data_IF_509418736810
#
_entry.id   IF_509418736810
#
_cell.length_a   1.000
_cell.length_b   1.000
_cell.length_c   1.000
_cell.angle_alpha   90.00
_cell.angle_beta   90.00
_cell.angle_gamma   90.00
#
_symmetry.space_group_name_H-M   'P 1'
#
loop_
_entity.id
_entity.type
_entity.pdbx_description
1 polymer ?
#
# COMPACT_ATOMS: atom_id res chain seq x y z
N UNK A 1 7.47 -0.13 17.03
CA UNK A 1 7.72 1.05 15.86
C UNK A 1 6.55 0.71 14.75
N UNK A 2 6.31 1.64 14.00
CA UNK A 2 5.33 1.65 13.12
C UNK A 2 6.27 2.61 11.75
N UNK A 3 6.35 1.44 10.67
CA UNK A 3 6.72 1.65 9.54
C UNK A 3 5.71 1.50 8.01
N UNK A 4 5.21 2.32 7.74
CA UNK A 4 4.26 2.41 6.64
C UNK A 4 2.49 2.70 6.74
N UNK A 5 1.75 1.64 6.76
CA UNK A 5 0.27 2.02 6.71
C UNK A 5 -0.03 1.59 7.86
N UNK A 6 -0.82 2.32 8.58
CA UNK A 6 -1.80 1.59 9.52
C UNK A 6 -2.90 2.11 8.90
N UNK A 7 -4.01 3.05 8.62
CA UNK A 7 -4.78 3.28 7.83
C UNK A 7 -5.95 3.68 9.24
N UNK A 8 -5.43 3.53 10.30
CA UNK A 8 -5.87 4.34 11.81
C UNK A 8 -6.34 5.69 11.71
N UNK A 9 -7.23 6.35 11.94
CA UNK A 9 -7.59 7.60 12.63
C UNK A 9 -7.88 7.23 13.99
N UNK A 10 -7.20 8.77 14.26
CA UNK A 10 -7.81 8.62 15.83
C UNK A 10 -8.90 9.30 16.04
N UNK A 11 -9.70 8.39 17.42
CA UNK A 11 -10.92 8.88 17.89
C UNK A 11 -11.17 10.34 18.53
N UNK A 12 -11.19 11.41 17.60
CA UNK A 12 -11.30 12.83 18.16
C UNK A 12 -12.01 12.93 19.67
N UNK A 13 -13.24 12.80 19.18
CA UNK A 13 -14.12 12.70 20.15
C UNK A 13 -13.90 12.21 21.03
N UNK A 14 -13.18 10.98 21.44
CA UNK A 14 -12.73 10.24 22.44
C UNK A 14 -11.82 11.09 23.75
N UNK A 15 -10.72 11.23 22.30
CA UNK A 15 -9.67 12.30 22.97
C UNK A 15 -10.01 13.83 23.46
N UNK A 16 -11.01 14.39 22.76
CA UNK A 16 -11.64 15.55 23.27
C UNK A 16 -12.38 15.44 24.91
N UNK A 17 -13.30 14.32 24.73
CA UNK A 17 -13.76 13.75 26.06
C UNK A 17 -12.72 13.55 27.40
N UNK A 18 -11.94 12.85 27.27
CA UNK A 18 -10.65 12.50 27.88
C UNK A 18 -9.74 14.07 28.60
N UNK A 19 -9.82 14.72 27.06
CA UNK A 19 -8.77 16.27 27.39
C UNK A 19 -7.24 15.80 26.90
N UNK A 20 -7.64 15.07 26.18
CA UNK A 20 -6.47 14.58 25.49
C UNK A 20 -6.13 15.47 24.12
N UNK A 21 -4.89 16.25 23.45
CA UNK A 21 -4.94 16.64 22.07
C UNK A 21 -3.82 15.77 21.09
N UNK A 22 -4.28 15.84 19.76
CA UNK A 22 -3.71 14.75 18.69
C UNK A 22 -1.96 15.47 18.85
N UNK A 23 -1.15 16.18 19.39
CA UNK A 23 -0.30 16.14 19.51
C UNK A 23 0.52 16.06 21.13
N UNK A 24 -0.31 14.94 22.13
CA UNK A 24 -0.30 14.65 23.06
C UNK A 24 0.21 13.08 22.74
N UNK A 25 1.35 12.70 23.40
CA UNK A 25 1.71 11.43 23.44
C UNK A 25 0.98 10.42 22.82
N UNK A 26 -0.19 10.62 24.07
CA UNK A 26 -1.16 9.56 24.18
C UNK A 26 -1.77 9.91 22.49
N UNK A 27 -2.70 10.56 22.77
CA UNK A 27 -2.99 11.16 20.98
C UNK A 27 -2.53 10.75 19.53
N UNK A 28 -1.15 10.76 19.59
CA UNK A 28 -0.22 10.33 18.79
C UNK A 28 0.08 8.89 18.73
N UNK A 29 0.15 8.67 19.40
CA UNK A 29 0.44 6.86 19.91
C UNK A 29 -1.12 6.10 19.67
N UNK A 30 -2.03 6.73 19.89
CA UNK A 30 -3.70 6.46 19.59
C UNK A 30 -3.86 6.34 18.09
N UNK A 31 -3.30 7.18 17.35
CA UNK A 31 -3.52 7.06 15.34
C UNK A 31 -2.57 6.06 15.58
N UNK A 32 -1.36 5.44 15.62
CA UNK A 32 -0.13 4.97 15.82
C UNK A 32 -0.71 3.53 16.20
N UNK A 33 -1.78 2.97 16.63
CA UNK A 33 -2.02 1.94 16.64
C UNK A 33 -1.29 1.42 18.36
N UNK A 34 -1.20 2.89 19.09
CA UNK A 34 0.45 2.23 20.33
C UNK A 34 1.65 2.34 20.01
N UNK A 35 1.94 2.53 18.53
CA UNK A 35 3.26 2.35 18.23
C UNK A 35 3.92 3.95 18.32
N UNK A 36 5.12 3.86 18.51
CA UNK A 36 5.79 5.05 17.95
C UNK A 36 6.19 4.80 16.74
N UNK A 37 5.89 6.22 16.25
CA UNK A 37 6.58 6.50 14.77
C UNK A 37 7.13 6.72 14.55
N UNK A 38 8.20 5.61 13.25
CA UNK A 38 8.97 5.66 12.49
C UNK A 38 9.22 6.72 11.56
N UNK A 39 8.00 5.83 10.64
CA UNK A 39 7.48 6.68 9.51
C UNK A 39 6.19 6.27 8.89
N UNK A 40 5.08 7.05 8.76
CA UNK A 40 3.39 6.57 8.74
C UNK A 40 3.68 7.05 7.37
N UNK A 41 3.52 6.17 6.69
CA UNK A 41 2.47 6.50 4.85
C UNK A 41 1.42 5.61 4.55
N UNK A 42 0.12 6.23 4.74
CA UNK A 42 -0.93 5.46 4.32
C UNK A 42 -1.82 5.95 3.02
N UNK A 43 -0.56 6.93 2.26
CA UNK A 43 -0.85 6.76 1.01
C UNK A 43 -1.70 7.76 0.82
N UNK A 44 -3.05 7.56 0.03
CA UNK A 44 -4.12 8.28 -0.60
C UNK A 44 -4.64 9.08 0.26
N UNK A 45 -5.41 8.75 1.71
CA UNK A 45 -5.69 9.14 3.12
C UNK A 45 -5.16 9.63 3.95
N UNK A 46 -3.95 10.93 4.07
CA UNK A 46 -3.18 11.73 4.64
C UNK A 46 -4.38 12.11 5.62
N UNK A 47 -5.44 11.92 6.23
CA UNK A 47 -6.33 12.30 7.18
C UNK A 47 -6.12 11.53 8.54
N UNK A 48 -4.63 11.94 8.82
CA UNK A 48 -4.38 11.54 10.21
C UNK A 48 -5.76 12.99 10.98
N UNK A 49 -5.54 12.68 12.70
CA UNK A 49 -6.39 13.62 13.15
C UNK A 49 -5.79 14.84 12.77
N UNK A 50 -6.61 15.77 12.27
CA UNK A 50 -6.26 17.69 12.02
C UNK A 50 -5.19 17.53 10.70
N UNK A 51 -5.01 16.50 9.93
CA UNK A 51 -4.37 16.58 8.25
C UNK A 51 -2.42 16.67 8.97
N UNK A 52 -2.49 15.43 9.98
CA UNK A 52 -1.00 14.93 9.70
C UNK A 52 -0.85 14.11 8.96
N UNK A 53 -1.56 14.02 7.97
CA UNK A 53 -1.23 13.43 6.92
C UNK A 53 -2.29 14.27 5.83
N UNK A 54 -1.05 14.80 4.92
CA UNK A 54 -1.77 15.71 3.08
C UNK A 54 -1.31 14.78 2.53
N UNK A 55 -1.73 13.67 1.62
CA UNK A 55 -1.22 13.05 0.47
C UNK A 55 0.09 13.44 0.12
N UNK A 56 -0.03 15.27 -0.33
CA UNK A 56 1.06 15.88 -0.99
C UNK A 56 2.18 16.10 0.07
N UNK A 57 1.90 16.34 1.15
CA UNK A 57 3.14 16.18 2.19
C UNK A 57 3.73 15.08 2.71
N UNK A 58 3.23 14.10 2.19
CA UNK A 58 3.56 12.84 3.21
C UNK A 58 5.35 12.75 2.77
N UNK A 59 5.84 11.50 3.70
CA UNK A 59 7.12 11.42 3.65
C UNK A 59 7.34 10.85 2.30
N UNK A 60 7.04 10.17 1.86
CA UNK A 60 7.18 9.54 0.11
C UNK A 60 7.09 10.72 -1.01
N UNK A 61 6.21 11.65 -0.72
CA UNK A 61 6.12 12.64 -1.50
C UNK A 61 7.33 13.32 -1.07
N UNK A 62 7.71 13.52 -0.77
CA UNK A 62 8.80 14.52 -0.16
C UNK A 62 10.17 13.50 -0.60
N UNK A 63 10.49 12.64 -0.76
CA UNK A 63 11.41 11.75 -1.45
C UNK A 63 11.27 11.57 -2.71
N UNK A 64 9.94 11.42 -3.35
CA UNK A 64 9.73 11.50 -4.73
C UNK A 64 10.17 12.85 -5.30
N UNK A 65 9.77 13.94 -4.76
CA UNK A 65 10.40 15.54 -4.90
C UNK A 65 11.62 15.51 -4.95
N UNK A 66 12.64 15.51 -3.88
CA UNK A 66 13.89 14.83 -3.46
C UNK A 66 15.05 14.38 -5.10
N UNK A 67 14.15 13.24 -5.43
CA UNK A 67 14.68 12.01 -6.53
C UNK A 67 14.20 12.94 -8.01
N UNK A 68 13.27 14.16 -7.88
CA UNK A 68 13.35 15.28 -9.22
C UNK A 68 11.94 14.78 -10.02
N UNK A 69 10.94 14.10 -8.93
CA UNK A 69 10.10 13.60 -9.78
C UNK A 69 8.97 14.99 -9.51
N UNK A 70 8.64 15.80 -10.57
CA UNK A 70 7.83 17.38 -10.46
C UNK A 70 6.22 16.98 -9.98
N UNK A 71 6.18 18.13 -9.51
CA UNK A 71 4.79 18.32 -9.50
C UNK A 71 4.08 18.47 -8.08
N UNK A 72 2.34 18.44 -7.93
CA UNK A 72 2.09 19.08 -6.61
C UNK A 72 2.20 17.45 -6.03
N UNK A 73 1.73 16.00 -6.75
CA UNK A 73 1.46 15.37 -5.93
C UNK A 73 2.34 14.06 -6.70
N UNK A 74 3.89 13.76 -6.99
CA UNK A 74 4.11 12.53 -7.36
C UNK A 74 3.57 11.39 -7.18
N UNK A 75 3.45 10.83 -6.15
CA UNK A 75 2.59 9.97 -5.42
C UNK A 75 1.81 8.92 -6.56
N UNK A 76 0.73 10.80 -7.11
CA UNK A 76 -0.47 10.56 -7.79
C UNK A 76 0.02 10.28 -9.19
N UNK A 77 1.39 11.08 -9.86
CA UNK A 77 1.13 11.42 -10.98
C UNK A 77 2.04 10.17 -11.70
N UNK A 78 3.06 9.60 -10.68
CA UNK A 78 4.23 8.96 -11.25
C UNK A 78 4.07 7.26 -10.39
N UNK A 79 4.21 7.47 -9.31
CA UNK A 79 3.94 6.18 -8.58
C UNK A 79 2.57 5.23 -8.92
N UNK A 80 1.28 5.96 -9.17
CA UNK A 80 -0.02 5.54 -8.88
C UNK A 80 -0.56 6.31 -10.47
N UNK A 81 0.40 6.74 -11.38
CA UNK A 81 -0.14 6.63 -12.98
C UNK A 81 0.97 6.08 -13.68
N UNK A 82 0.53 5.63 -14.95
CA UNK A 82 1.55 5.33 -15.94
C UNK A 82 1.23 6.40 -16.94
N UNK A 83 1.94 6.26 -18.35
CA UNK A 83 1.50 7.09 -19.55
C UNK A 83 1.04 6.63 -20.73
N UNK A 84 0.22 7.56 -21.24
CA UNK A 84 -1.06 6.93 -22.49
C UNK A 84 -0.48 8.23 -23.62
N UNK A 85 -0.35 8.26 -24.52
CA UNK A 85 -0.70 9.12 -25.32
C UNK A 85 0.20 10.41 -25.12
N UNK A 86 1.04 10.40 -24.37
CA UNK A 86 1.54 11.39 -23.85
C UNK A 86 1.06 12.34 -22.47
N UNK A 87 -0.35 11.71 -22.17
CA UNK A 87 -0.53 12.01 -20.87
C UNK A 87 -1.00 11.05 -19.57
N UNK A 88 -1.23 11.83 -18.46
CA UNK A 88 -1.01 10.92 -17.26
C UNK A 88 -2.19 10.12 -17.06
N UNK A 89 -1.79 8.43 -17.40
CA UNK A 89 -3.00 7.71 -17.49
C UNK A 89 -2.84 6.98 -15.98
N UNK A 90 -3.98 7.41 -14.99
CA UNK A 90 -4.56 7.39 -13.23
C UNK A 90 -4.49 5.93 -13.46
N UNK A 91 -3.71 4.82 -12.52
CA UNK A 91 -4.24 3.25 -11.81
C UNK A 91 -5.09 3.40 -11.06
N UNK A 92 -5.91 4.86 -10.34
CA UNK A 92 -7.46 4.24 -10.51
C UNK A 92 -8.04 3.86 -11.16
N UNK A 93 -7.74 4.39 -12.76
CA UNK A 93 -8.60 3.48 -13.38
C UNK A 93 -7.90 1.83 -14.03
N UNK A 94 -9.01 1.09 -13.90
CA UNK A 94 -8.70 -0.47 -14.09
C UNK A 94 -8.24 -0.76 -15.39
N UNK A 95 -8.97 0.13 -16.64
CA UNK A 95 -8.09 0.42 -17.90
C UNK A 95 -6.92 0.27 -18.14
N UNK A 96 -6.20 1.10 -17.49
CA UNK A 96 -5.25 1.69 -16.94
C UNK A 96 -3.77 0.57 -16.23
N UNK A 97 -4.21 -0.76 -16.04
CA UNK A 97 -3.59 -2.02 -15.01
C UNK A 97 -2.64 -2.06 -15.76
N UNK A 98 -2.49 -2.59 -17.33
CA UNK A 98 -1.63 -3.07 -18.16
C UNK A 98 -0.54 -2.05 -18.14
N UNK A 99 -0.91 -0.99 -17.65
CA UNK A 99 0.37 -0.12 -18.11
C UNK A 99 1.64 0.28 -17.10
N UNK A 100 2.86 0.33 -17.25
CA UNK A 100 4.00 0.80 -16.47
C UNK A 100 3.50 1.49 -15.42
N UNK A 101 3.86 1.85 -14.42
CA UNK A 101 3.50 2.92 -13.51
C UNK A 101 5.38 3.85 -14.46
N UNK A 102 4.59 4.94 -14.04
CA UNK A 102 5.61 6.38 -14.79
C UNK A 102 6.65 6.25 -13.78
N UNK A 103 7.50 5.50 -13.02
CA UNK A 103 8.35 5.56 -12.05
C UNK A 103 9.42 4.58 -12.07
N UNK A 104 10.60 4.92 -11.57
CA UNK A 104 12.04 3.92 -12.08
C UNK A 104 11.19 2.66 -10.53
N UNK A 105 11.68 0.96 -10.56
CA UNK A 105 10.97 0.63 -9.59
C UNK A 105 11.58 1.00 -8.51
N UNK A 106 13.31 1.24 -8.17
CA UNK A 106 13.76 1.47 -7.01
C UNK A 106 13.00 3.01 -6.15
N UNK A 107 12.91 3.78 -6.87
CA UNK A 107 11.90 4.74 -6.47
C UNK A 107 10.22 4.38 -5.94
N UNK A 108 9.90 3.62 -6.49
CA UNK A 108 8.65 3.10 -6.09
C UNK A 108 8.26 2.83 -4.40
N UNK A 109 7.12 2.72 -4.18
CA UNK A 109 6.45 3.19 -2.86
C UNK A 109 7.02 1.26 -1.81
N UNK A 110 7.05 0.37 -2.23
CA UNK A 110 8.00 -0.93 -1.69
C UNK A 110 8.77 -1.04 -1.57
N UNK A 111 9.62 -0.14 -2.43
CA UNK A 111 11.15 -0.28 -2.22
C UNK A 111 11.49 0.74 -1.55
N UNK A 112 11.36 2.07 -1.38
CA UNK A 112 11.31 3.00 -0.29
C UNK A 112 10.74 2.92 1.02
N UNK A 113 10.17 2.14 1.29
CA UNK A 113 9.42 1.46 2.51
C UNK A 113 10.20 0.36 2.96
N UNK A 114 10.34 -0.54 2.28
CA UNK A 114 11.76 -1.63 2.45
C UNK A 114 13.26 -0.59 2.71
N UNK A 115 13.77 -0.19 2.37
CA UNK A 115 14.59 0.73 2.55
C UNK A 115 14.77 1.47 3.92
N UNK A 116 13.36 2.15 4.05
CA UNK A 116 13.23 2.70 5.55
C UNK A 116 13.33 2.10 6.76
N UNK A 117 12.64 0.19 6.15
CA UNK A 117 12.48 -0.34 7.24
C UNK A 117 14.23 -0.88 7.35
N UNK A 118 14.92 -0.72 6.53
CA UNK A 118 16.49 -1.76 6.50
C UNK A 118 17.31 -0.39 7.69
N UNK A 119 17.13 1.04 7.64
CA UNK A 119 17.45 2.40 8.21
C UNK A 119 17.13 2.55 9.54
N UNK A 120 16.00 1.33 9.89
CA UNK A 120 15.30 1.58 11.34
C UNK A 120 16.04 0.32 12.43
N UNK A 121 16.48 -0.94 11.18
CA UNK A 121 16.75 -1.85 11.94
C UNK A 121 18.30 -1.88 11.98
N UNK A 122 19.21 -0.82 11.18
CA UNK A 122 20.64 -0.31 11.56
C UNK A 122 20.33 0.45 12.59
N UNK A 123 19.56 1.27 13.11
CA UNK A 123 19.35 2.03 13.79
C UNK A 123 19.15 1.95 15.32
N UNK A 124 18.51 1.00 15.35
CA UNK A 124 17.86 0.24 16.27
C UNK A 124 18.47 -0.22 17.38
N UNK A 125 18.68 0.42 19.02
CA UNK A 125 19.41 -0.64 19.96
C UNK A 125 18.67 -1.18 20.50
N UNK A 126 18.85 -2.34 21.64
CA UNK A 126 18.48 -3.10 22.56
C UNK A 126 17.24 -3.69 21.38
N UNK A 127 16.25 -4.36 22.52
CA UNK A 127 15.09 -5.05 21.99
C UNK A 127 13.84 -3.60 21.44
N UNK A 128 13.52 -4.78 20.30
CA UNK A 128 12.73 -3.66 19.24
C UNK A 128 11.28 -4.31 18.87
N UNK A 129 10.50 -3.81 18.72
CA UNK A 129 9.29 -4.49 17.78
C UNK A 129 8.72 -3.64 16.23
N UNK A 130 9.07 -3.88 15.59
CA UNK A 130 8.59 -2.98 14.27
C UNK A 130 7.69 -3.81 13.73
N UNK A 131 6.64 -2.80 13.29
CA UNK A 131 5.17 -3.10 12.26
C UNK A 131 5.72 -2.38 11.30
N UNK A 132 6.22 -3.16 10.09
CA UNK A 132 6.35 -2.73 8.77
C UNK A 132 4.96 -3.45 8.13
N UNK A 133 4.10 -2.24 7.14
CA UNK A 133 2.95 -2.39 6.43
C UNK A 133 3.11 -1.67 5.19
N UNK A 134 3.73 -2.45 4.37
CA UNK A 134 3.16 -2.20 2.87
C UNK A 134 1.30 -2.03 2.26
N UNK A 135 1.75 -0.93 1.48
CA UNK A 135 0.52 -0.16 0.97
C UNK A 135 0.47 -1.04 -0.09
N UNK A 136 1.51 -1.98 -0.82
CA UNK A 136 0.69 -2.76 -2.12
C UNK A 136 0.87 -3.86 -1.33
N UNK A 137 -0.25 -5.17 -1.92
CA UNK A 137 -0.71 -4.80 -3.35
C UNK A 137 -1.84 -4.10 -3.59
N UNK A 138 -2.52 -2.90 -2.79
CA UNK A 138 -3.26 -2.40 -2.63
C UNK A 138 -3.99 -1.68 -3.30
N UNK A 139 -5.10 -1.34 -3.78
CA UNK A 139 -5.17 -0.29 -5.54
C UNK A 139 -4.72 0.93 -5.33
N UNK A 140 -4.31 1.49 -6.56
CA UNK A 140 -4.43 1.36 -7.54
C UNK A 140 -4.06 0.29 -8.26
N UNK A 141 -4.23 -0.60 -8.91
CA UNK A 141 -3.42 -1.71 -9.94
C UNK A 141 -2.79 -0.72 -10.51
N UNK A 142 -1.42 -0.27 -10.44
CA UNK A 142 -0.09 -0.29 -11.41
C UNK A 142 0.75 -0.76 -10.54
N UNK A 143 2.03 -1.38 -11.43
CA UNK A 143 3.02 -1.70 -11.37
C UNK A 143 3.92 -1.15 -11.83
N UNK A 144 5.71 -0.34 -11.45
CA UNK A 144 6.66 -0.77 -12.16
C UNK A 144 6.67 -1.57 -13.11
N UNK A 145 7.70 -1.03 -13.79
CA UNK A 145 8.46 -2.09 -14.94
C UNK A 145 9.64 -2.67 -13.80
N UNK A 146 10.23 -4.17 -13.91
CA UNK A 146 9.87 -5.01 -14.98
C UNK A 146 8.34 -5.50 -14.55
N UNK A 147 8.08 -5.52 -13.51
CA UNK A 147 6.87 -6.49 -12.62
C UNK A 147 5.09 -6.24 -13.84
N UNK A 148 4.98 -4.76 -14.30
CA UNK A 148 4.14 -4.54 -14.98
C UNK A 148 3.38 -5.54 -16.37
N UNK A 149 4.53 -6.15 -16.79
CA UNK A 149 4.36 -7.06 -17.73
C UNK A 149 4.83 -8.48 -17.33
N UNK A 150 5.23 -9.19 -16.40
CA UNK A 150 5.58 -10.39 -15.86
C UNK A 150 4.34 -11.37 -15.65
N UNK A 151 2.97 -10.79 -15.77
CA UNK A 151 1.86 -11.88 -15.72
C UNK A 151 1.42 -11.22 -17.19
N UNK A 152 0.27 -12.04 -17.42
CA UNK A 152 -1.15 -11.82 -17.80
C UNK A 152 -2.00 -12.54 -18.33
N UNK A 153 -2.73 -12.34 -19.43
CA UNK A 153 -4.28 -12.72 -19.23
C UNK A 153 -4.48 -14.68 -18.32
N UNK A 154 -3.32 -15.16 -19.32
CA UNK A 154 -2.75 -16.63 -19.43
C UNK A 154 -2.93 -17.01 -17.60
N UNK A 155 -2.71 -16.00 -16.80
CA UNK A 155 -2.07 -16.51 -15.36
C UNK A 155 -3.24 -16.38 -14.41
N UNK A 156 -4.82 -15.41 -14.88
CA UNK A 156 -5.99 -15.43 -14.58
C UNK A 156 -6.71 -16.85 -14.54
N UNK A 157 -6.54 -16.95 -13.13
CA UNK A 157 -7.60 -17.91 -13.07
C UNK A 157 -9.09 -17.69 -13.59
N UNK A 158 -10.00 -18.80 -13.86
CA UNK A 158 -11.22 -18.36 -14.18
C UNK A 158 -12.21 -18.13 -12.46
N UNK A 159 -13.27 -17.46 -13.59
CA UNK A 159 -14.03 -17.11 -11.98
C UNK A 159 -14.62 -17.79 -11.65
N UNK A 160 -15.22 -18.06 -10.22
CA UNK A 160 -15.99 -18.67 -9.55
C UNK A 160 -17.00 -18.42 -9.09
N UNK A 161 -17.96 -18.61 -9.89
CA UNK A 161 -19.20 -17.99 -9.95
C UNK A 161 -20.67 -18.93 -10.52
N UNK A 162 -21.50 -18.42 -9.27
CA UNK A 162 -23.03 -20.08 -9.20
C UNK A 162 -23.77 -18.60 -9.23
N UNK A 163 -25.08 -18.75 -9.50
CA UNK A 163 -26.39 -18.36 -9.60
C UNK A 163 -27.02 -18.07 -8.05
N UNK A 164 -26.75 -19.55 -7.49
CA UNK A 164 -27.13 -19.35 -5.86
C UNK A 164 -26.53 -18.23 -5.28
N UNK A 165 -25.54 -17.59 -5.63
CA UNK A 165 -24.57 -16.31 -4.93
C UNK A 165 -25.91 -15.38 -4.48
N UNK A 166 -26.24 -15.25 -6.18
CA UNK A 166 -27.54 -14.15 -6.03
C UNK A 166 -28.72 -14.37 -5.36
N UNK A 167 -29.12 -15.26 -4.94
CA UNK A 167 -30.18 -15.83 -4.41
C UNK A 167 -30.49 -15.58 -2.60
N UNK A 168 -30.80 -14.35 -2.32
CA UNK A 168 -30.79 -14.16 -1.04
C UNK A 168 -29.87 -13.99 -0.51
N UNK A 169 -28.47 -13.17 -1.05
CA UNK A 169 -27.37 -13.06 -0.56
C UNK A 169 -27.44 -12.43 0.96
N UNK A 170 -26.37 -12.50 1.90
CA UNK A 170 -26.18 -11.51 3.20
C UNK A 170 -26.06 -10.45 2.88
N UNK A 171 -26.86 -9.82 3.13
CA UNK A 171 -27.11 -7.99 3.15
C UNK A 171 -26.10 -7.51 2.85
N UNK A 172 -24.55 -7.68 3.51
CA UNK A 172 -23.53 -6.60 3.41
C UNK A 172 -22.58 -7.28 1.93
N UNK A 173 -22.63 -8.64 1.66
CA UNK A 173 -22.36 -9.33 0.27
C UNK A 173 -23.31 -8.90 -0.72
N UNK A 174 -24.40 -9.01 -0.52
CA UNK A 174 -25.42 -8.64 -1.53
C UNK A 174 -25.47 -6.73 -2.24
N UNK A 175 -24.81 -5.80 -1.17
CA UNK A 175 -24.68 -4.40 -1.12
C UNK A 175 -23.24 -4.70 -1.93
N UNK A 176 -22.22 -5.58 -1.20
CA UNK A 176 -20.96 -5.51 -2.02
C UNK A 176 -20.79 -5.48 -3.39
N UNK A 177 -21.97 -6.46 -4.26
CA UNK A 177 -21.81 -7.03 -5.49
C UNK A 177 -22.39 -6.08 -5.58
N UNK A 178 -23.78 -4.98 -5.30
CA UNK A 178 -23.90 -3.65 -5.95
C UNK A 178 -23.24 -2.45 -6.30
N UNK A 179 -22.07 -3.00 -5.85
CA UNK A 179 -21.07 -1.69 -5.70
C UNK A 179 -20.29 -1.53 -7.03
N UNK A 180 -20.75 0.07 -8.04
CA UNK A 180 -19.66 -0.16 -9.21
C UNK A 180 -18.29 -0.56 -9.56
N UNK A 181 -17.60 -0.62 -8.08
CA UNK A 181 -16.26 -1.01 -8.38
C UNK A 181 -16.23 -2.44 -8.54
N UNK A 182 -17.18 -3.29 -7.23
CA UNK A 182 -17.13 -4.80 -7.56
C UNK A 182 -17.76 -5.10 -8.34
N UNK A 183 -18.44 -4.79 -8.91
CA UNK A 183 -19.68 -5.06 -10.50
C UNK A 183 -18.76 -4.96 -11.76
N UNK A 184 -17.39 -4.04 -11.47
CA UNK A 184 -16.41 -3.87 -13.16
C UNK A 184 -15.83 -5.23 -12.84
N UNK A 185 -15.37 -6.14 -11.92
CA UNK A 185 -15.03 -7.75 -11.93
C UNK A 185 -15.72 -8.97 -12.70
N UNK A 186 -16.74 -8.36 -12.56
CA UNK A 186 -18.00 -9.28 -13.48
C UNK A 186 -17.34 -9.43 -14.97
N UNK A 187 -16.57 -8.45 -15.59
CA UNK A 187 -16.42 -8.20 -16.88
C UNK A 187 -14.71 -8.86 -16.96
N UNK A 188 -14.74 -9.75 -18.15
CA UNK A 188 -13.64 -10.52 -18.25
C UNK A 188 -12.41 -9.61 -18.44
N UNK A 189 -12.26 -8.37 -19.43
CA UNK A 189 -11.14 -7.66 -19.57
C UNK A 189 -11.01 -6.53 -18.79
N UNK A 190 -11.89 -6.84 -17.90
CA UNK A 190 -11.24 -5.98 -16.61
C UNK A 190 -10.26 -6.94 -15.44
N UNK A 191 -10.63 -8.41 -15.25
CA UNK A 191 -9.83 -9.44 -14.68
C UNK A 191 -8.65 -9.52 -15.49
N UNK A 192 -8.60 -9.78 -16.89
CA UNK A 192 -7.27 -9.59 -17.37
C UNK A 192 -6.25 -9.08 -17.22
N UNK A 193 -7.16 -7.23 -16.81
CA UNK A 193 -5.91 -6.72 -16.85
C UNK A 193 -5.42 -6.06 -14.89
N UNK A 194 -6.39 -6.34 -14.60
CA UNK A 194 -6.32 -5.77 -13.23
C UNK A 194 -5.46 -6.79 -12.31
N UNK A 195 -5.62 -8.23 -12.55
CA UNK A 195 -5.27 -9.54 -11.83
C UNK A 195 -3.69 -9.42 -11.99
N UNK A 196 -3.59 -9.45 -13.65
CA UNK A 196 -1.69 -9.41 -13.61
C UNK A 196 -1.12 -8.60 -13.19
N UNK A 197 -1.91 -7.50 -13.17
CA UNK A 197 -0.69 -6.19 -12.40
C UNK A 197 -0.83 -6.52 -10.67
N UNK A 198 -2.13 -7.20 -10.16
CA UNK A 198 -2.25 -6.93 -8.56
C UNK A 198 -0.69 -8.25 -8.54
N UNK A 199 -0.69 -9.82 -9.25
CA UNK A 199 0.40 -10.09 -8.83
C UNK A 199 1.33 -9.57 -9.40
N UNK A 200 2.34 -8.86 -10.11
CA UNK A 200 2.95 -8.14 -10.81
C UNK A 200 3.02 -7.22 -9.03
N UNK A 201 2.46 -6.57 -8.65
CA UNK A 201 2.49 -5.88 -7.39
C UNK A 201 3.06 -7.08 -6.22
N UNK A 202 2.21 -8.19 -6.01
CA UNK A 202 2.37 -8.71 -5.21
C UNK A 202 4.28 -9.34 -5.47
N UNK A 203 4.61 -9.77 -6.24
CA UNK A 203 5.71 -9.88 -6.87
C UNK A 203 6.63 -8.89 -6.38
N UNK A 204 6.60 -8.09 -6.76
CA UNK A 204 7.67 -6.81 -5.93
C UNK A 204 7.85 -6.73 -4.42
N UNK A 205 6.56 -7.07 -3.82
CA UNK A 205 6.52 -6.93 -2.30
C UNK A 205 7.14 -8.39 -1.52
N UNK A 206 6.98 -9.53 -2.73
CA UNK A 206 7.74 -10.80 -2.31
C UNK A 206 9.34 -10.09 -2.39
N UNK A 207 9.91 -9.68 -3.43
CA UNK A 207 11.45 -9.28 -3.68
C UNK A 207 11.70 -8.67 -2.78
N UNK A 208 11.24 -7.43 -2.46
CA UNK A 208 11.64 -6.76 -1.69
C UNK A 208 11.38 -6.97 -0.29
N UNK A 209 10.92 -8.10 0.10
CA UNK A 209 10.64 -8.93 1.58
C UNK A 209 12.00 -9.17 1.32
N UNK A 210 12.40 -10.31 0.60
CA UNK A 210 13.37 -10.88 -0.09
C UNK A 210 14.90 -10.14 0.77
N UNK A 211 14.79 -8.96 -0.15
CA UNK A 211 15.50 -7.47 0.68
C UNK A 211 15.99 -7.54 1.95
N UNK A 212 15.27 -7.46 2.89
CA UNK A 212 14.85 -7.02 3.87
C UNK A 212 15.64 -7.73 4.65
N UNK A 213 14.97 -9.81 4.56
CA UNK A 213 15.47 -10.85 5.29
C UNK A 213 16.92 -10.98 4.57
N UNK A 214 17.39 -10.49 3.68
CA UNK A 214 18.49 -10.72 3.58
C UNK A 214 20.13 -10.10 4.07
N UNK A 215 19.22 -8.75 4.06
CA UNK A 215 19.67 -7.54 5.13
C UNK A 215 20.12 -8.30 6.67
N UNK A 216 18.76 -8.70 7.11
CA UNK A 216 19.00 -8.88 8.33
C UNK A 216 20.07 -10.29 8.73
N UNK A 217 20.08 -11.39 7.85
CA UNK A 217 20.85 -11.88 7.78
C UNK A 217 22.31 -11.72 8.00
N UNK A 218 22.52 -10.73 6.71
CA UNK A 218 23.64 -10.00 6.51
C UNK A 218 24.19 -9.33 7.63
N UNK A 219 23.54 -8.61 8.59
CA UNK A 219 23.84 -7.76 9.62
C UNK A 219 23.88 -8.75 11.00
N UNK A 220 23.69 -10.26 10.77
CA UNK A 220 23.39 -11.12 11.92
C UNK A 220 22.83 -11.01 12.88
N UNK A 221 21.29 -10.00 12.37
CA UNK A 221 20.09 -9.88 13.47
C UNK A 221 19.38 -11.10 13.11
N UNK A 222 18.82 -11.94 12.14
CA UNK A 222 17.97 -12.91 11.89
C UNK A 222 17.92 -14.10 13.17
N UNK A 223 18.87 -14.32 13.82
CA UNK A 223 19.41 -15.45 14.49
C UNK A 223 18.42 -14.79 16.01
N UNK A 224 18.27 -13.07 16.09
CA UNK A 224 17.31 -13.32 17.44
C UNK A 224 16.05 -12.77 17.05
N UNK A 225 16.00 -12.42 15.84
CA UNK A 225 14.49 -11.83 15.49
C UNK A 225 13.57 -12.97 14.76
N UNK A 226 12.28 -12.66 15.91
CA UNK A 226 11.28 -13.02 15.01
C UNK A 226 10.26 -12.16 13.80
N UNK A 227 9.54 -13.17 12.84
CA UNK A 227 9.59 -12.70 11.67
C UNK A 227 8.36 -13.20 11.61
N UNK A 228 7.03 -12.56 11.63
CA UNK A 228 5.56 -12.62 11.50
C UNK A 228 5.06 -12.22 10.27
N UNK A 229 4.71 -12.58 9.27
CA UNK A 229 4.26 -12.70 7.78
C UNK A 229 2.58 -12.64 7.82
N UNK A 230 1.89 -11.78 7.25
CA UNK A 230 0.69 -11.32 7.67
C UNK A 230 0.25 -10.69 6.25
N UNK A 231 -1.40 -10.78 6.33
CA UNK A 231 -1.98 -10.19 5.19
C UNK A 231 -3.05 -9.30 6.23
N UNK A 232 -3.89 -8.08 6.21
CA UNK A 232 -4.99 -7.53 6.61
C UNK A 232 -6.13 -8.46 6.37
N UNK A 233 -5.91 -8.28 4.68
CA UNK A 233 -7.21 -9.22 3.65
C UNK A 233 -6.18 -9.38 2.45
N UNK A 234 -7.03 -10.13 1.68
CA UNK A 234 -6.64 -10.40 0.31
C UNK A 234 -7.69 -9.25 -0.90
N UNK A 235 -7.65 -9.43 -2.04
CA UNK A 235 -8.25 -8.44 -3.01
C UNK A 235 -9.12 -9.49 -3.81
N UNK A 236 -10.35 -9.47 -3.59
CA UNK A 236 -11.41 -10.42 -5.01
C UNK A 236 -10.90 -11.69 -4.85
#
# INVERSE_FOLDING_TARGET
>A
WIIGKTHMKADAEGMERLGLTADSLIGARQAECGFDNWIRDDGLWGYGPDGFYDEKRSPYNAYLKAKGYDGDNPWADYANAGVSDDQIASGWMFRNADKAANIKEEDSETPWLTQKTIEFVDQAEGPWMAHVSYIKPHWPYIVPAPYHNMFGANHVPGALRHEVERQDPHPVYGAYMGNKIASAFQREEVREKVIPAYMGLIKQCDDQLGFLLDHLENNGRMADTMIVLSSDHGDY
#
